data_IF_777416398046
#
_entry.id   IF_777416398046
#
_cell.length_a   1.000
_cell.length_b   1.000
_cell.length_c   1.000
_cell.angle_alpha   90.00
_cell.angle_beta   90.00
_cell.angle_gamma   90.00
#
_symmetry.space_group_name_H-M   'P 1'
#
loop_
_entity.id
_entity.type
_entity.pdbx_description
1 polymer ?
#
# COMPACT_ATOMS: atom_id res chain seq x y z
N UNK A 1 -7.31 8.40 19.66
CA UNK A 1 -8.77 8.62 19.26
C UNK A 1 -9.12 8.71 17.31
N UNK A 2 -9.86 7.79 16.59
CA UNK A 2 -10.32 8.27 15.43
C UNK A 2 -11.48 9.43 15.51
N UNK A 3 -11.02 10.00 14.73
CA UNK A 3 -12.14 11.40 14.88
C UNK A 3 -13.69 10.72 14.43
N UNK A 4 -14.32 10.48 15.70
CA UNK A 4 -15.81 9.81 15.85
C UNK A 4 -16.84 10.63 14.58
N UNK A 5 -17.38 9.97 13.36
CA UNK A 5 -17.99 10.64 12.58
C UNK A 5 -19.31 11.06 13.95
N UNK A 6 -19.45 13.05 14.03
CA UNK A 6 -20.46 13.51 14.71
C UNK A 6 -21.70 13.17 14.06
N UNK A 7 -22.68 12.56 13.87
CA UNK A 7 -23.72 12.99 13.22
C UNK A 7 -24.09 14.46 13.75
N UNK A 8 -24.14 14.97 12.70
CA UNK A 8 -24.77 16.37 12.75
C UNK A 8 -26.50 16.18 12.30
N UNK A 9 -27.07 16.65 13.50
CA UNK A 9 -28.72 16.66 13.53
C UNK A 9 -29.44 17.36 12.22
N UNK A 10 -30.52 16.60 12.11
CA UNK A 10 -31.29 16.62 10.67
C UNK A 10 -31.70 18.16 10.40
N UNK A 11 -30.57 19.06 9.58
CA UNK A 11 -31.46 20.24 8.90
C UNK A 11 -32.02 19.67 7.84
N UNK A 12 -32.93 19.92 7.09
CA UNK A 12 -33.65 20.22 5.82
C UNK A 12 -32.19 20.91 4.94
N UNK A 13 -31.82 20.12 3.99
CA UNK A 13 -30.89 20.58 3.07
C UNK A 13 -29.27 20.33 3.61
N UNK A 14 -29.47 19.19 4.51
CA UNK A 14 -27.68 18.59 4.64
C UNK A 14 -26.62 18.19 3.63
N UNK A 15 -26.31 18.90 2.83
CA UNK A 15 -25.30 18.03 2.03
C UNK A 15 -24.46 17.17 2.62
N UNK A 16 -24.52 16.06 2.54
CA UNK A 16 -23.42 14.68 2.75
C UNK A 16 -22.29 14.89 2.18
N UNK A 17 -20.99 15.66 2.17
CA UNK A 17 -19.29 15.57 1.58
C UNK A 17 -19.08 14.10 1.69
N UNK A 18 -18.52 13.11 0.64
CA UNK A 18 -17.86 12.43 0.55
C UNK A 18 -16.27 12.73 0.28
N UNK A 19 -15.74 11.89 0.58
CA UNK A 19 -14.40 12.72 0.15
C UNK A 19 -13.79 11.33 -0.11
N UNK A 20 -13.08 11.07 -1.00
CA UNK A 20 -12.02 9.53 -0.98
C UNK A 20 -10.82 10.52 -2.02
N UNK A 21 -9.56 9.87 -1.37
CA UNK A 21 -8.26 9.94 -2.27
C UNK A 21 -8.37 9.49 -3.69
N UNK A 22 -7.45 10.40 -4.14
CA UNK A 22 -7.37 9.61 -5.86
C UNK A 22 -8.30 10.83 -6.06
N UNK A 23 -8.21 11.15 -7.78
CA UNK A 23 -9.59 11.37 -8.52
C UNK A 23 -9.89 10.68 -9.58
N UNK A 24 -11.73 10.69 -9.11
CA UNK A 24 -12.89 9.99 -9.70
C UNK A 24 -12.62 9.63 -11.40
N UNK A 25 -12.07 10.35 -12.18
CA UNK A 25 -11.80 10.80 -13.30
C UNK A 25 -10.24 10.40 -13.76
N UNK A 26 -9.95 9.77 -12.50
CA UNK A 26 -8.26 9.12 -13.13
C UNK A 26 -8.11 8.02 -14.17
N UNK A 27 -7.80 8.13 -15.24
CA UNK A 27 -7.51 7.23 -16.58
C UNK A 27 -6.32 6.34 -16.07
N UNK A 28 -6.93 5.24 -15.38
CA UNK A 28 -6.06 4.30 -14.99
C UNK A 28 -5.85 3.35 -16.48
N UNK A 29 -4.28 3.20 -16.85
CA UNK A 29 -3.90 2.28 -17.85
C UNK A 29 -3.59 1.00 -17.31
N UNK A 30 -4.09 -0.09 -16.56
CA UNK A 30 -3.33 -1.54 -16.18
C UNK A 30 -2.25 -2.02 -16.95
N UNK A 31 -1.15 -1.33 -17.11
CA UNK A 31 0.12 -2.00 -17.54
C UNK A 31 1.63 -1.60 -16.85
N UNK A 32 1.12 -0.83 -15.79
CA UNK A 32 2.45 0.10 -15.19
C UNK A 32 3.53 -1.22 -14.02
N UNK A 33 4.80 -1.53 -14.51
CA UNK A 33 4.95 -2.41 -13.76
C UNK A 33 5.70 -1.64 -12.71
N UNK A 34 5.41 -2.30 -11.35
CA UNK A 34 6.47 -1.33 -10.58
C UNK A 34 7.93 -2.28 -9.66
N UNK A 35 8.77 -1.47 -9.10
CA UNK A 35 10.03 -2.05 -8.58
C UNK A 35 9.02 -3.18 -6.86
N UNK A 36 10.11 -4.05 -6.90
CA UNK A 36 9.61 -4.76 -5.70
C UNK A 36 9.89 -3.52 -4.70
N UNK A 37 9.17 -3.40 -3.55
CA UNK A 37 9.01 -2.69 -2.85
C UNK A 37 10.48 -2.59 -1.36
N UNK A 38 11.13 -3.38 -1.79
CA UNK A 38 12.46 -3.78 -0.77
C UNK A 38 13.54 -3.55 -1.57
N UNK A 39 14.64 -3.11 -0.61
CA UNK A 39 16.50 -2.99 -1.18
C UNK A 39 16.29 -3.78 -2.16
N UNK A 40 17.78 -3.37 -3.33
CA UNK A 40 18.09 -3.96 -4.34
C UNK A 40 18.56 -5.45 -4.05
N UNK A 41 19.59 -5.82 -2.98
CA UNK A 41 20.35 -6.72 -2.58
C UNK A 41 19.30 -7.78 -1.62
N UNK A 42 18.17 -7.30 -0.99
CA UNK A 42 17.25 -7.67 -0.35
C UNK A 42 16.28 -9.17 -1.40
N UNK A 43 15.78 -9.97 -0.33
CA UNK A 43 14.85 -10.64 -1.05
C UNK A 43 14.37 -11.75 0.14
N UNK A 44 12.67 -11.56 -0.10
CA UNK A 44 11.72 -12.13 0.82
C UNK A 44 10.91 -12.88 -0.33
N UNK A 45 9.75 -13.86 0.56
CA UNK A 45 8.99 -14.68 -0.14
C UNK A 45 7.52 -14.00 0.04
N UNK A 46 6.48 -14.03 -0.64
CA UNK A 46 4.96 -13.78 -0.61
C UNK A 46 4.44 -15.07 0.00
N UNK A 47 3.69 -14.59 0.77
CA UNK A 47 2.76 -15.30 1.41
C UNK A 47 1.36 -15.69 1.08
N UNK A 48 0.69 -14.64 0.66
CA UNK A 48 0.04 -13.71 0.01
C UNK A 48 -0.40 -13.10 -1.21
N UNK A 49 -1.01 -13.55 -2.79
CA UNK A 49 -0.85 -12.76 -3.45
C UNK A 49 -2.05 -12.26 -4.06
N UNK A 50 -2.61 -12.40 -5.16
CA UNK A 50 -3.81 -11.96 -5.52
C UNK A 50 -5.21 -12.68 -5.68
N UNK A 51 -6.22 -12.34 -4.77
CA UNK A 51 -7.28 -12.98 -4.39
C UNK A 51 -6.87 -14.24 -3.46
N UNK A 52 -6.25 -13.26 -2.65
CA UNK A 52 -5.98 -14.71 -1.01
C UNK A 52 -6.85 -14.84 -0.54
N UNK A 53 -7.05 -15.63 0.24
CA UNK A 53 -8.22 -16.10 0.97
C UNK A 53 -8.13 -15.38 1.87
N UNK A 54 -7.28 -15.16 2.90
CA UNK A 54 -7.41 -14.55 4.24
C UNK A 54 -8.01 -13.20 4.29
N UNK A 55 -6.76 -12.54 3.42
CA UNK A 55 -7.18 -11.14 3.78
C UNK A 55 -7.33 -10.27 2.38
N UNK A 56 -7.39 -11.09 1.22
CA UNK A 56 -6.96 -10.63 0.08
C UNK A 56 -8.36 -10.85 -0.86
N UNK A 57 -9.99 -10.11 -0.08
CA UNK A 57 -10.86 -10.83 -0.44
C UNK A 57 -12.49 -9.78 -0.47
N UNK A 58 -11.51 -8.32 -0.41
CA UNK A 58 -12.31 -7.21 -0.59
C UNK A 58 -11.89 -6.57 -2.29
N UNK A 59 -12.89 -5.58 -2.37
CA UNK A 59 -12.59 -4.99 -3.55
C UNK A 59 -10.69 -3.89 -3.07
N UNK A 60 -10.64 -3.32 -2.26
CA UNK A 60 -9.40 -2.67 -1.95
C UNK A 60 -8.32 -3.67 -2.05
N UNK A 61 -8.45 -4.99 -1.67
CA UNK A 61 -7.22 -5.99 -1.53
C UNK A 61 -7.20 -7.13 -2.43
N UNK A 62 -8.14 -7.06 -3.21
CA UNK A 62 -8.36 -8.62 -4.26
C UNK A 62 -6.94 -8.72 -4.85
N UNK A 63 -6.59 -7.65 -5.17
CA UNK A 63 -5.20 -7.75 -5.56
C UNK A 63 -3.96 -7.03 -5.33
N UNK A 64 -3.97 -7.61 -3.47
CA UNK A 64 -2.37 -7.25 -3.04
C UNK A 64 -1.88 -8.11 -2.94
N UNK A 65 -0.63 -8.15 -2.52
CA UNK A 65 0.74 -8.48 -1.91
C UNK A 65 0.71 -8.82 -0.71
N UNK A 66 1.19 -10.16 -0.11
CA UNK A 66 1.66 -9.86 1.19
C UNK A 66 2.93 -10.57 1.75
N UNK A 67 4.21 -10.18 1.43
CA UNK A 67 5.45 -10.04 1.41
C UNK A 67 6.41 -9.87 2.82
N UNK A 68 6.57 -11.08 3.26
CA UNK A 68 7.07 -11.94 4.16
C UNK A 68 8.75 -11.17 5.04
N UNK A 69 8.84 -10.08 5.91
CA UNK A 69 9.81 -9.51 5.99
C UNK A 69 9.45 -9.37 7.35
N UNK A 70 10.78 -9.48 8.13
CA UNK A 70 11.06 -9.01 9.45
C UNK A 70 10.98 -7.65 9.68
N UNK A 71 10.26 -7.65 11.21
CA UNK A 71 10.70 -6.12 11.50
C UNK A 71 11.83 -4.95 11.40
N UNK A 72 11.08 -3.74 10.96
CA UNK A 72 12.26 -3.06 10.74
C UNK A 72 13.34 -3.24 9.16
N UNK A 73 13.12 -3.95 8.89
CA UNK A 73 13.31 -4.76 7.60
C UNK A 73 12.98 -3.11 6.38
N UNK A 74 13.99 -1.99 5.88
CA UNK A 74 13.61 -1.15 4.96
C UNK A 74 12.49 -1.36 4.31
N UNK A 75 11.36 -0.69 3.51
CA UNK A 75 10.59 -0.57 2.82
C UNK A 75 10.81 0.66 1.52
N UNK A 76 10.82 0.38 0.44
CA UNK A 76 10.82 1.54 -0.55
C UNK A 76 9.92 1.70 -1.66
N UNK A 77 9.74 2.96 -2.37
CA UNK A 77 8.77 3.50 -3.04
C UNK A 77 9.20 2.01 -4.38
N UNK A 78 7.80 1.30 -4.54
CA UNK A 78 7.90 0.88 -5.10
C UNK A 78 7.80 1.28 -7.39
N UNK A 79 7.40 2.68 -7.15
CA UNK A 79 7.08 3.46 -8.05
C UNK A 79 7.13 5.18 -7.72
N UNK A 80 7.62 5.79 -8.79
CA UNK A 80 7.62 7.81 -8.37
C UNK A 80 6.09 7.95 -8.11
N UNK A 81 5.97 9.00 -6.97
CA UNK A 81 4.88 9.74 -6.96
C UNK A 81 4.83 10.92 -6.05
N UNK A 82 3.95 10.93 -5.54
CA UNK A 82 3.60 12.20 -4.04
C UNK A 82 3.26 11.49 -3.16
N UNK A 83 3.37 11.65 -2.17
CA UNK A 83 2.99 10.91 -0.93
C UNK A 83 1.52 11.69 -0.46
N UNK A 84 0.44 10.80 -0.41
CA UNK A 84 -0.48 11.47 0.35
C UNK A 84 -1.25 11.21 1.29
N UNK A 85 -0.57 10.01 1.72
CA UNK A 85 -1.08 9.74 3.20
C UNK A 85 -0.27 9.11 3.78
N UNK A 86 -0.28 9.35 5.46
CA UNK A 86 0.77 8.62 5.88
C UNK A 86 -0.03 8.50 7.74
N UNK A 87 0.23 7.23 8.20
CA UNK A 87 -0.39 6.91 9.01
C UNK A 87 0.33 5.81 9.87
N UNK A 88 1.53 6.65 11.16
CA UNK A 88 2.74 5.68 11.68
C UNK A 88 2.46 5.95 13.37
N UNK A 89 1.21 6.40 14.02
CA UNK A 89 0.87 6.21 15.33
C UNK A 89 0.61 5.09 15.73
N UNK A 90 0.33 3.58 15.42
CA UNK A 90 -0.66 2.51 15.53
C UNK A 90 0.87 1.90 16.31
N UNK A 91 0.42 0.93 17.30
CA UNK A 91 1.25 0.08 17.73
C UNK A 91 0.75 -1.21 18.16
N UNK A 92 -0.24 -1.43 18.17
CA UNK A 92 -1.30 -2.77 17.59
C UNK A 92 -1.13 -3.52 16.69
N UNK A 93 -0.82 -4.63 16.73
CA UNK A 93 -1.03 -5.81 15.52
C UNK A 93 -1.62 -7.52 16.16
N UNK A 94 -2.21 -7.81 15.08
CA UNK A 94 -2.87 -9.31 15.58
C UNK A 94 -3.99 -9.81 15.07
N UNK A 95 -4.36 -10.50 14.90
CA UNK A 95 -5.40 -11.48 14.05
C UNK A 95 -7.07 -11.17 14.75
N UNK A 96 -7.53 -9.97 15.75
CA UNK A 96 -8.14 -9.40 16.11
C UNK A 96 -8.87 -8.19 14.79
N UNK A 97 -10.11 -8.47 14.18
CA UNK A 97 -10.73 -7.60 13.27
C UNK A 97 -10.55 -6.38 13.16
N UNK A 98 -10.54 -5.84 14.60
CA UNK A 98 -10.91 -4.53 15.50
C UNK A 98 -9.61 -3.97 14.97
N UNK A 99 -8.56 -4.51 15.24
CA UNK A 99 -7.43 -3.81 14.15
C UNK A 99 -7.46 -3.43 12.94
N UNK A 100 -8.22 -3.90 12.31
CA UNK A 100 -7.75 -3.50 10.44
C UNK A 100 -7.89 -2.14 10.10
N UNK A 101 -8.22 -1.35 11.34
CA UNK A 101 -8.04 0.15 11.12
C UNK A 101 -7.01 0.56 12.04
N UNK A 102 -6.26 0.23 12.43
CA UNK A 102 -4.92 0.07 13.17
C UNK A 102 -3.32 -0.10 12.55
N UNK A 103 -3.61 -0.08 10.95
CA UNK A 103 -2.70 -0.26 10.15
C UNK A 103 -1.70 0.37 10.32
N UNK A 104 -0.83 0.88 10.29
CA UNK A 104 0.36 2.14 9.76
C UNK A 104 0.35 1.56 8.74
N UNK A 105 0.31 2.79 7.69
CA UNK A 105 0.65 2.91 6.50
C UNK A 105 1.30 3.68 5.90
N UNK A 106 1.54 3.48 4.01
CA UNK A 106 1.82 4.94 3.33
C UNK A 106 1.07 4.89 2.45
N UNK A 107 0.85 5.97 1.54
CA UNK A 107 0.06 5.74 0.17
C UNK A 107 0.37 6.95 -0.68
N UNK A 108 1.20 6.09 -2.00
CA UNK A 108 1.99 7.14 -3.03
C UNK A 108 1.08 7.27 -3.89
N UNK A 109 0.28 8.49 -4.43
CA UNK A 109 -0.01 9.04 -5.57
C UNK A 109 0.53 8.91 -7.20
N UNK A 110 0.38 8.02 -8.40
CA UNK A 110 1.59 8.21 -9.20
C UNK A 110 0.77 8.98 -10.37
N UNK A 111 1.48 9.19 -11.28
CA UNK A 111 1.06 10.19 -12.28
C UNK A 111 -0.28 9.78 -13.38
N UNK A 112 -0.63 8.67 -13.48
CA UNK A 112 -1.63 8.04 -14.02
C UNK A 112 -2.52 8.00 -13.09
N UNK A 113 -2.98 8.65 -12.32
CA UNK A 113 -3.64 8.78 -10.94
C UNK A 113 -4.05 7.20 -10.13
N UNK A 114 -3.14 5.71 -10.30
CA UNK A 114 -3.08 4.82 -9.63
C UNK A 114 -2.46 5.43 -8.22
N UNK A 115 -2.48 4.70 -7.22
CA UNK A 115 -2.03 4.65 -6.01
C UNK A 115 -1.19 3.67 -5.12
N UNK A 116 -0.05 3.40 -5.39
CA UNK A 116 0.06 1.94 -4.04
C UNK A 116 0.03 2.55 -2.61
N UNK A 117 -0.26 1.17 -2.11
CA UNK A 117 -0.34 1.08 -0.63
C UNK A 117 0.64 0.28 0.07
N UNK A 118 1.51 1.07 0.78
CA UNK A 118 2.45 0.22 2.03
C UNK A 118 1.92 -0.35 3.09
N UNK A 119 1.19 -1.05 3.79
CA UNK A 119 0.55 -1.27 5.19
C UNK A 119 1.09 -2.21 6.30
N UNK A 120 0.81 -2.12 7.09
CA UNK A 120 1.61 -3.25 8.19
C UNK A 120 2.99 -2.23 8.64
N UNK A 121 2.95 -1.21 8.61
CA UNK A 121 4.59 -0.51 8.39
C UNK A 121 4.67 -0.36 10.35
N UNK A 122 6.17 -0.17 10.71
CA UNK A 122 6.38 0.41 12.06
C UNK A 122 6.20 1.49 12.69
N UNK A 123 5.65 1.61 13.96
CA UNK A 123 5.30 2.57 14.45
C UNK A 123 6.92 3.68 14.46
N UNK A 124 6.08 5.18 14.19
CA UNK A 124 7.07 6.00 14.13
C UNK A 124 8.03 5.81 13.32
N UNK A 125 7.89 5.31 12.58
CA UNK A 125 8.93 5.08 11.40
C UNK A 125 9.10 5.16 9.78
N UNK A 126 8.11 6.01 9.69
CA UNK A 126 7.88 6.57 7.98
C UNK A 126 9.30 7.63 8.04
N UNK A 127 9.47 7.76 7.02
CA UNK A 127 10.60 8.82 6.07
C UNK A 127 10.00 9.75 5.57
N UNK A 128 9.04 9.36 5.09
CA UNK A 128 8.16 10.53 4.36
C UNK A 128 6.49 11.04 4.82
N UNK A 129 6.41 11.98 4.41
CA UNK A 129 5.59 12.89 5.00
C UNK A 129 4.30 13.24 3.81
N UNK A 130 2.99 13.62 3.44
CA UNK A 130 2.43 14.18 2.88
C UNK A 130 2.49 15.44 2.56
N UNK A 131 2.60 15.20 1.00
CA UNK A 131 3.40 16.39 -0.13
C UNK A 131 4.17 16.04 -0.67
N UNK A 132 5.00 15.20 0.24
CA UNK A 132 6.40 15.16 -0.51
C UNK A 132 6.64 14.33 -1.89
N UNK A 133 7.20 14.36 -2.91
CA UNK A 133 8.01 14.04 -3.81
C UNK A 133 8.96 12.85 -3.99
N UNK A 134 8.54 11.12 -4.10
CA UNK A 134 9.97 10.24 -4.22
C UNK A 134 9.88 9.54 -5.62
N UNK A 135 10.90 9.03 -5.64
CA UNK A 135 11.26 8.47 -6.96
C UNK A 135 11.34 7.30 -6.30
N UNK A 136 11.09 5.80 -8.12
CA UNK A 136 10.97 4.66 -7.24
C UNK A 136 12.71 4.40 -7.28
N UNK A 137 12.15 3.23 -5.77
CA UNK A 137 13.57 2.83 -4.95
C UNK A 137 13.58 3.75 -3.91
N UNK A 138 13.45 5.22 -3.34
CA UNK A 138 13.06 5.83 -2.22
C UNK A 138 12.81 5.45 -1.00
N UNK A 139 13.67 5.78 -0.07
CA UNK A 139 13.46 4.65 1.07
C UNK A 139 11.85 5.29 1.91
N UNK A 140 10.75 4.84 2.38
CA UNK A 140 9.44 5.67 2.58
C UNK A 140 9.48 5.15 4.24
N UNK A 141 9.87 3.70 4.75
CA UNK A 141 9.50 3.70 6.01
C UNK A 141 10.40 2.40 6.12
N UNK A 142 9.67 1.36 7.14
CA UNK A 142 10.07 -0.02 7.86
C UNK A 142 8.93 -0.73 7.99
N UNK A 143 8.95 -2.04 7.44
CA UNK A 143 8.13 -2.94 7.71
C UNK A 143 8.09 -3.36 9.26
N UNK A 144 6.71 -3.51 9.38
CA UNK A 144 5.94 -3.74 11.07
C UNK A 144 5.34 -5.06 10.81
N UNK A 145 4.15 -4.89 11.93
CA UNK A 145 3.45 -5.73 12.21
C UNK A 145 2.32 -5.10 12.68
N UNK A 146 1.48 -4.12 12.62
CA UNK A 146 0.45 -3.10 12.87
C UNK A 146 -1.12 -3.53 12.35
N UNK A 147 -1.70 -3.51 12.69
CA UNK A 147 -3.48 -3.70 12.31
C UNK A 147 -3.80 -5.47 12.30
N UNK A 148 -4.73 -5.26 11.69
CA UNK A 148 -4.86 -6.79 11.53
C UNK A 148 -3.72 -7.91 10.62
N UNK A 149 -3.10 -8.40 11.36
CA UNK A 149 -2.13 -9.63 10.94
C UNK A 149 -2.14 -10.99 11.48
N UNK A 150 -1.13 -11.96 10.80
CA UNK A 150 -0.95 -12.86 11.48
C UNK A 150 0.52 -13.21 11.81
N UNK A 151 1.38 -11.94 11.30
CA UNK A 151 2.63 -12.07 11.55
C UNK A 151 3.57 -11.20 10.61
N UNK A 152 4.28 -10.55 10.89
CA UNK A 152 5.43 -9.45 10.48
C UNK A 152 5.60 -9.73 8.65
N UNK A 153 4.95 -8.71 7.91
CA UNK A 153 5.07 -8.59 6.59
C UNK A 153 4.47 -7.44 6.34
N UNK A 154 5.13 -7.16 4.74
CA UNK A 154 4.33 -5.63 4.09
C UNK A 154 2.93 -5.90 3.39
N UNK A 155 2.34 -5.49 3.77
CA UNK A 155 0.87 -5.38 2.87
C UNK A 155 1.16 -4.86 1.50
N UNK A 156 1.28 -5.10 0.14
CA UNK A 156 1.52 -3.67 -0.90
C UNK A 156 0.41 -3.74 -1.90
N UNK A 157 -0.19 -3.14 -2.43
CA UNK A 157 -1.22 -2.95 -3.52
C UNK A 157 -1.38 -1.91 -4.00
N UNK A 158 -1.45 -1.62 -5.45
CA UNK A 158 -2.08 -0.93 -6.14
C UNK A 158 -3.20 -0.72 -6.55
N UNK A 159 -4.30 0.28 -5.79
CA UNK A 159 -5.05 1.01 -5.81
C UNK A 159 -6.02 2.27 -6.68
N UNK A 160 -6.72 2.23 -7.28
CA UNK A 160 -7.70 3.59 -7.96
C UNK A 160 -8.33 3.81 -7.71
N UNK A 161 -9.13 5.47 -7.41
CA UNK A 161 -10.47 5.76 -7.57
C UNK A 161 -11.63 5.45 -8.09
N UNK A 162 -12.80 4.56 -8.03
CA UNK A 162 -13.72 4.18 -9.40
C UNK A 162 -14.85 4.61 -8.39
N UNK A 163 -15.29 6.14 -8.66
CA UNK A 163 -16.82 6.61 -8.33
C UNK A 163 -16.56 6.94 -6.55
N UNK A 164 -15.41 7.32 -6.61
CA UNK A 164 -15.37 7.45 -4.98
C UNK A 164 -14.96 6.10 -4.05
N UNK A 165 -14.75 5.09 -4.98
CA UNK A 165 -14.38 3.86 -4.34
C UNK A 165 -12.78 3.68 -4.52
N UNK A 166 -12.68 3.42 -3.76
CA UNK A 166 -10.95 3.00 -3.77
C UNK A 166 -11.15 1.10 -4.16
N UNK A 167 -10.47 1.17 -5.62
CA UNK A 167 -10.36 -0.38 -5.56
C UNK A 167 -8.68 -1.24 -6.27
N UNK A 168 -8.63 -1.90 -6.02
CA UNK A 168 -7.03 -2.42 -6.19
C UNK A 168 -7.39 -3.14 -7.91
N UNK A 169 -6.19 -3.21 -8.42
CA UNK A 169 -5.80 -3.38 -10.13
C UNK A 169 -4.71 -4.40 -9.85
N UNK A 170 -4.93 -4.64 -10.75
CA UNK A 170 -3.80 -5.90 -10.96
C UNK A 170 -2.18 -5.05 -11.56
N UNK A 171 -1.18 -5.69 -11.40
CA UNK A 171 0.12 -4.51 -11.40
C UNK A 171 1.38 -6.14 -11.47
N UNK A 172 2.55 -5.57 -12.34
CA UNK A 172 3.46 -6.60 -11.96
C UNK A 172 4.64 -5.61 -11.33
N UNK A 173 5.64 -6.82 -11.33
CA UNK A 173 6.76 -6.52 -10.50
C UNK A 173 7.96 -6.98 -11.78
N UNK A 174 8.90 -5.59 -11.57
CA UNK A 174 10.22 -5.65 -12.55
C UNK A 174 11.32 -6.68 -11.82
N UNK A 175 11.10 -7.59 -12.51
CA UNK A 175 12.58 -8.65 -12.01
C UNK A 175 14.03 -7.85 -12.01
N UNK A 176 14.95 -8.95 -12.21
CA UNK A 176 16.42 -8.24 -12.22
C UNK A 176 17.15 -8.31 -13.64
N UNK A 177 16.17 -9.01 -14.14
CA UNK A 177 16.27 -8.72 -15.67
C UNK A 177 15.96 -8.07 -16.57
N UNK A 178 14.99 -7.19 -15.62
CA UNK A 178 14.01 -6.12 -16.10
C UNK A 178 12.85 -6.68 -17.01
N UNK A 179 12.13 -8.53 -16.86
CA UNK A 179 11.09 -8.43 -17.11
C UNK A 179 10.35 -8.00 -16.30
N UNK A 180 8.88 -8.20 -16.57
CA UNK A 180 7.59 -7.95 -15.67
C UNK A 180 7.15 -9.25 -15.24
N UNK A 181 6.72 -9.96 -13.81
CA UNK A 181 6.63 -10.72 -13.32
C UNK A 181 5.25 -10.30 -12.64
N UNK A 182 4.00 -11.66 -12.62
CA UNK A 182 3.22 -12.08 -11.53
C UNK A 182 3.35 -11.99 -10.10
N UNK A 183 3.23 -11.18 -9.16
CA UNK A 183 3.28 -12.13 -8.13
C UNK A 183 2.74 -13.29 -7.81
N UNK A 184 3.09 -14.18 -7.15
CA UNK A 184 2.64 -15.85 -7.28
C UNK A 184 3.10 -16.38 -5.59
N UNK A 185 1.85 -16.57 -4.79
CA UNK A 185 2.45 -17.69 -3.37
C UNK A 185 3.62 -18.27 -3.63
N UNK A 186 4.64 -17.98 -2.74
CA UNK A 186 5.63 -19.10 -2.39
C UNK A 186 6.21 -18.60 -3.31
N UNK A 187 6.93 -17.51 -4.23
CA UNK A 187 7.72 -17.34 -5.22
C UNK A 187 8.74 -16.23 -4.04
N UNK A 188 9.97 -16.26 -4.75
CA UNK A 188 10.83 -15.09 -4.10
C UNK A 188 10.73 -13.90 -5.02
N UNK A 189 11.01 -12.66 -4.08
CA UNK A 189 10.84 -11.53 -4.97
C UNK A 189 11.79 -10.85 -4.28
N UNK A 190 12.65 -10.64 -5.23
CA UNK A 190 13.76 -9.99 -5.37
C UNK A 190 14.17 -8.82 -5.69
N UNK A 191 14.69 -7.92 -5.14
CA UNK A 191 15.19 -6.11 -5.19
C UNK A 191 15.75 -6.27 -6.08
N UNK A 192 15.18 -4.76 -6.43
CA UNK A 192 15.84 -4.34 -8.13
C UNK A 192 16.57 -3.08 -8.06
N UNK A 193 17.61 -2.57 -8.44
CA UNK A 193 18.11 -1.33 -8.54
C UNK A 193 16.86 -0.30 -9.82
N UNK A 194 16.48 0.81 -8.95
CA UNK A 194 16.19 1.94 -9.53
C UNK A 194 17.19 2.14 -10.69
N UNK A 195 16.20 2.61 -11.71
CA UNK A 195 17.12 3.16 -13.11
C UNK A 195 17.58 4.58 -12.51
N UNK A 196 18.79 4.98 -12.51
CA UNK A 196 19.43 6.18 -12.40
C UNK A 196 18.80 6.79 -13.80
N UNK A 197 18.36 8.06 -13.20
CA UNK A 197 18.16 9.10 -14.58
C UNK A 197 19.14 10.23 -14.95
#
# INVERSE_FOLDING_TARGET
MPPTSKSVSDCPGSMTKRYTIGSPLAQYTAVESYLPPIAPDASFQISQAFGGNFSHTDEQNKYAVDIVMPIGTPVHAARAGMVVEVEDDFFKGGTNKAYAAEANSIRILHDDGSMAIYAHLELEKAQVYPGLKVTAGHLIGYSGNTGFTTGPHLHFAVQVNKGMELVSTPFTFINREGKTEEPIVGAWLHGVKAPTR
#
